data_IF_078292262315
#
_entry.id   IF_078292262315
#
_cell.length_a   1.000
_cell.length_b   1.000
_cell.length_c   1.000
_cell.angle_alpha   90.00
_cell.angle_beta   90.00
_cell.angle_gamma   90.00
#
_symmetry.space_group_name_H-M   'P 1'
#
loop_
_entity.id
_entity.type
_entity.pdbx_description
1 polymer ?
#
# COMPACT_ATOMS: atom_id res chain seq x y z
N UNK A 1 16.24 6.52 -16.01
CA UNK A 1 15.19 7.46 -14.55
C UNK A 1 16.51 8.54 -14.69
N UNK A 2 15.62 9.79 -14.86
CA UNK A 2 16.46 11.17 -14.62
C UNK A 2 15.35 11.72 -13.60
N UNK A 3 16.04 11.83 -12.41
CA UNK A 3 15.41 12.72 -11.58
C UNK A 3 15.81 14.59 -11.50
N UNK A 4 14.91 15.05 -11.74
CA UNK A 4 14.74 16.79 -11.50
C UNK A 4 14.17 17.34 -10.43
N UNK A 5 14.79 18.11 -9.65
CA UNK A 5 14.63 18.31 -7.90
C UNK A 5 14.13 20.20 -8.61
N UNK A 6 13.09 20.88 -8.90
CA UNK A 6 12.47 21.82 -8.91
C UNK A 6 12.41 22.49 -8.09
N UNK A 7 12.19 23.79 -7.76
CA UNK A 7 11.68 24.62 -6.95
C UNK A 7 10.45 24.88 -7.34
N UNK A 8 9.41 24.45 -6.39
CA UNK A 8 8.02 23.99 -6.34
C UNK A 8 7.13 25.95 -6.24
N UNK A 9 6.43 25.82 -7.07
CA UNK A 9 5.16 27.14 -7.63
C UNK A 9 4.33 26.84 -6.36
N UNK A 10 3.38 27.87 -5.98
CA UNK A 10 2.54 28.04 -4.94
C UNK A 10 1.33 27.41 -5.70
N UNK A 11 0.51 26.73 -5.41
CA UNK A 11 -0.46 26.45 -5.76
C UNK A 11 -0.06 24.24 -6.06
N UNK A 12 0.64 23.59 -6.37
CA UNK A 12 0.91 22.35 -6.10
C UNK A 12 0.53 21.21 -4.88
N UNK A 13 -0.32 20.65 -5.72
CA UNK A 13 -1.10 19.97 -4.32
C UNK A 13 -0.15 18.84 -4.11
N UNK A 14 0.49 18.59 -3.02
CA UNK A 14 1.09 17.09 -2.90
C UNK A 14 0.31 16.34 -2.51
N UNK A 15 0.26 15.38 -3.88
CA UNK A 15 -0.46 14.40 -4.22
C UNK A 15 0.49 13.56 -3.61
N UNK A 16 1.98 13.47 -3.39
CA UNK A 16 2.38 11.89 -2.32
C UNK A 16 2.22 12.24 -1.18
N UNK A 17 1.76 13.34 -0.56
CA UNK A 17 0.68 13.34 0.60
C UNK A 17 -0.86 12.89 1.10
N UNK A 18 -1.61 13.21 -0.16
CA UNK A 18 -2.48 12.99 -0.32
C UNK A 18 -2.52 11.09 -0.85
N UNK A 19 -1.74 10.95 -1.41
CA UNK A 19 -1.77 9.51 -1.36
C UNK A 19 -1.29 8.62 0.42
N UNK A 20 -0.79 9.39 0.75
CA UNK A 20 -0.75 8.84 2.33
C UNK A 20 -2.25 8.24 3.18
N UNK A 21 -2.99 9.17 2.53
CA UNK A 21 -3.94 9.00 3.15
C UNK A 21 -4.93 7.56 3.58
N UNK A 22 -4.65 7.09 1.87
CA UNK A 22 -5.27 4.90 2.83
C UNK A 22 -4.12 4.50 3.68
N UNK A 23 -3.51 5.17 4.00
CA UNK A 23 -2.60 4.71 5.37
C UNK A 23 -2.95 4.51 6.59
N UNK A 24 -3.63 5.79 6.72
CA UNK A 24 -4.48 5.83 8.08
C UNK A 24 -5.73 5.18 7.68
N UNK A 25 -6.47 4.86 7.02
CA UNK A 25 -7.54 4.50 6.90
C UNK A 25 -7.78 2.66 7.07
N UNK A 26 -6.43 2.10 7.00
CA UNK A 26 -6.56 0.17 7.34
C UNK A 26 -6.21 0.20 8.56
N UNK A 27 -5.15 1.31 9.47
CA UNK A 27 -4.97 0.87 10.72
C UNK A 27 -6.07 1.26 11.60
N UNK A 28 -6.94 2.24 11.24
CA UNK A 28 -8.18 2.76 11.80
C UNK A 28 -9.09 1.32 11.34
N UNK A 29 -9.27 0.85 10.25
CA UNK A 29 -10.29 -1.08 10.69
C UNK A 29 -9.40 -1.90 11.08
N UNK A 30 -8.05 -2.01 11.34
CA UNK A 30 -7.34 -2.84 12.25
C UNK A 30 -7.78 -2.26 13.88
N UNK A 31 -7.54 -1.16 14.17
CA UNK A 31 -7.98 -0.74 15.97
C UNK A 31 -9.50 -0.81 15.91
N UNK A 32 -10.34 -0.73 15.08
CA UNK A 32 -12.01 -0.70 15.32
C UNK A 32 -12.13 -2.63 15.29
N UNK A 33 -11.46 -3.41 15.06
CA UNK A 33 -11.72 -4.61 14.75
C UNK A 33 -10.94 -5.48 16.40
N UNK A 34 -9.83 -4.75 16.58
CA UNK A 34 -9.02 -4.62 17.83
C UNK A 34 -9.97 -4.70 19.40
N UNK A 35 -10.66 -3.57 19.19
CA UNK A 35 -11.72 -2.83 20.21
C UNK A 35 -13.20 -3.63 20.02
N UNK A 36 -13.29 -4.88 19.37
CA UNK A 36 -14.34 -5.42 19.21
C UNK A 36 -15.74 -4.89 18.24
N UNK A 37 -15.19 -3.49 18.18
CA UNK A 37 -16.42 -2.69 17.26
C UNK A 37 -17.18 -3.66 16.34
N UNK A 38 -16.22 -4.64 15.79
CA UNK A 38 -16.56 -5.20 14.50
C UNK A 38 -15.99 -7.03 14.74
N UNK A 39 -16.93 -7.75 14.52
CA UNK A 39 -15.80 -9.62 14.76
C UNK A 39 -16.14 -9.50 13.09
N UNK A 40 -14.69 -9.78 12.60
CA UNK A 40 -14.38 -10.57 10.91
C UNK A 40 -13.69 -11.54 11.14
N UNK A 41 -14.44 -12.80 11.49
CA UNK A 41 -14.13 -13.92 11.25
C UNK A 41 -13.81 -14.58 9.82
N UNK A 42 -14.47 -14.15 8.81
CA UNK A 42 -13.68 -14.73 7.63
C UNK A 42 -14.23 -13.65 6.61
N UNK A 43 -13.06 -12.93 5.99
CA UNK A 43 -13.77 -12.09 4.85
C UNK A 43 -15.02 -12.71 3.94
N UNK A 44 -16.00 -11.44 4.13
CA UNK A 44 -17.14 -11.88 3.41
C UNK A 44 -17.08 -12.33 1.04
N UNK A 45 -16.31 -11.98 0.93
CA UNK A 45 -15.63 -12.49 -0.36
C UNK A 45 -15.59 -13.66 -0.01
N UNK A 46 -14.77 -14.39 0.59
CA UNK A 46 -14.18 -15.53 0.71
C UNK A 46 -15.06 -16.61 0.96
N UNK A 47 -16.21 -15.98 1.92
CA UNK A 47 -17.55 -16.56 2.57
C UNK A 47 -18.59 -16.58 1.42
N UNK A 48 -18.98 -15.81 0.39
CA UNK A 48 -19.84 -15.49 -0.36
C UNK A 48 -18.83 -16.38 -1.91
N UNK A 49 -17.94 -16.48 -2.46
CA UNK A 49 -17.20 -16.51 -3.43
C UNK A 49 -16.42 -18.20 -2.96
N UNK A 50 -16.20 -18.17 -2.04
CA UNK A 50 -14.83 -19.16 -1.72
C UNK A 50 -13.38 -19.29 -2.23
N UNK A 51 -13.31 -18.03 -2.62
CA UNK A 51 -11.89 -17.66 -2.69
C UNK A 51 -11.20 -16.09 -2.31
N UNK A 52 -10.37 -16.05 -1.88
CA UNK A 52 -9.85 -15.43 -1.46
C UNK A 52 -9.69 -13.83 -2.29
N UNK A 53 -9.97 -12.74 -2.04
CA UNK A 53 -9.44 -11.26 -2.55
C UNK A 53 -8.10 -11.01 -2.56
N UNK A 54 -8.10 -10.22 -3.81
CA UNK A 54 -6.71 -9.23 -3.48
C UNK A 54 -6.31 -8.74 -3.01
N UNK A 55 -7.07 -8.23 -1.99
CA UNK A 55 -6.95 -7.64 -0.19
C UNK A 55 -7.28 -8.72 0.77
N UNK A 56 -7.65 -9.48 0.68
CA UNK A 56 -7.94 -10.65 2.05
C UNK A 56 -6.41 -10.73 2.99
N UNK A 57 -7.12 -10.80 3.82
CA UNK A 57 -5.66 -10.86 5.39
C UNK A 57 -5.46 -9.49 5.47
N UNK A 58 -5.56 -8.42 5.06
CA UNK A 58 -4.76 -7.06 4.64
C UNK A 58 -4.93 -6.80 6.35
N UNK A 59 -6.18 -6.66 6.98
CA UNK A 59 -6.48 -6.01 7.92
C UNK A 59 -5.71 -7.07 9.29
N UNK A 60 -5.48 -8.52 9.05
CA UNK A 60 -5.10 -9.18 10.04
C UNK A 60 -3.48 -9.11 9.26
N UNK A 61 -2.98 -8.52 8.53
CA UNK A 61 -1.67 -8.27 8.52
C UNK A 61 -1.15 -7.16 9.10
N UNK A 62 -1.97 -5.94 9.09
CA UNK A 62 -2.11 -4.47 9.77
C UNK A 62 -2.07 -5.27 11.11
N UNK A 63 -2.76 -6.21 12.01
CA UNK A 63 -2.96 -6.77 12.89
C UNK A 63 -1.35 -6.60 13.62
N UNK A 64 -0.76 -7.87 12.82
CA UNK A 64 0.75 -8.59 13.20
C UNK A 64 1.46 -7.33 12.98
N UNK A 65 1.28 -6.66 11.95
CA UNK A 65 2.29 -5.05 12.44
C UNK A 65 1.88 -4.24 14.00
N UNK A 66 0.84 -4.14 13.88
CA UNK A 66 0.82 -3.63 15.35
C UNK A 66 0.89 -4.37 16.54
N UNK A 67 1.03 -5.81 16.79
CA UNK A 67 1.81 -6.57 17.56
C UNK A 67 3.38 -6.21 17.24
N UNK A 68 4.05 -5.36 16.26
CA UNK A 68 5.43 -6.03 16.11
C UNK A 68 5.87 -7.13 15.32
N UNK A 69 5.20 -7.62 14.68
CA UNK A 69 5.78 -8.77 13.97
C UNK A 69 5.97 -8.84 12.66
N UNK A 70 6.72 -7.89 11.74
CA UNK A 70 6.39 -7.75 10.56
C UNK A 70 6.82 -8.68 9.74
N UNK A 71 7.32 -9.14 9.96
CA UNK A 71 7.52 -10.85 9.02
C UNK A 71 6.45 -11.54 8.91
N UNK A 72 5.27 -11.96 9.77
CA UNK A 72 4.53 -12.22 9.76
C UNK A 72 3.10 -11.40 9.08
N UNK A 73 3.35 -10.55 9.43
CA UNK A 73 2.44 -9.40 8.31
C UNK A 73 2.91 -9.74 6.78
N UNK A 74 3.77 -9.69 6.49
CA UNK A 74 4.66 -9.92 5.04
C UNK A 74 3.84 -11.24 4.74
N UNK A 75 4.15 -12.62 5.24
CA UNK A 75 4.11 -13.81 5.20
C UNK A 75 2.40 -13.75 4.80
N UNK A 76 1.43 -12.43 5.71
CA UNK A 76 -0.21 -12.70 5.39
C UNK A 76 -0.09 -11.88 4.44
N UNK A 77 0.05 -10.92 3.52
CA UNK A 77 -0.05 -9.78 2.98
C UNK A 77 0.94 -9.00 2.07
N UNK A 78 1.85 -9.58 1.06
CA UNK A 78 2.78 -9.13 1.37
C UNK A 78 2.95 -7.82 0.47
N UNK A 79 1.65 -8.01 -0.68
CA UNK A 79 1.32 -6.80 -1.51
C UNK A 79 0.24 -5.43 -0.82
N UNK A 80 0.12 -5.42 0.11
CA UNK A 80 -0.64 -4.40 1.34
C UNK A 80 0.61 -4.05 1.88
N UNK A 81 1.98 -4.70 2.61
CA UNK A 81 2.53 -4.20 3.37
C UNK A 81 3.79 -3.43 2.18
N UNK A 82 4.00 -4.39 0.93
CA UNK A 82 4.86 -3.88 0.47
C UNK A 82 4.40 -2.30 0.17
N UNK A 83 2.96 -2.23 -0.15
CA UNK A 83 2.72 -0.79 -0.95
C UNK A 83 2.75 0.01 0.17
N UNK A 84 2.62 -0.06 1.74
CA UNK A 84 2.62 1.03 2.65
C UNK A 84 4.31 1.36 2.75
N UNK A 85 4.72 0.22 2.74
CA UNK A 85 6.16 0.73 2.91
C UNK A 85 6.89 1.78 1.98
N UNK A 86 6.08 1.50 0.43
CA UNK A 86 6.29 1.91 -1.02
C UNK A 86 5.78 3.84 -0.18
N UNK A 87 4.28 3.82 0.33
CA UNK A 87 3.50 4.43 0.51
C UNK A 87 4.36 5.98 1.00
N UNK A 88 5.19 4.68 2.78
CA UNK A 88 5.49 5.58 3.35
C UNK A 88 7.40 6.47 3.42
N UNK A 89 7.53 5.47 2.13
CA UNK A 89 8.98 6.21 1.90
C UNK A 89 8.67 7.35 0.99
N UNK A 90 7.84 7.43 -0.06
CA UNK A 90 7.50 8.63 -1.16
C UNK A 90 6.81 9.19 -0.57
N UNK A 91 6.03 8.79 0.74
CA UNK A 91 5.44 10.24 1.86
C UNK A 91 6.36 10.59 2.28
N UNK A 92 7.08 10.48 2.94
CA UNK A 92 8.39 11.27 3.82
C UNK A 92 9.34 11.38 2.83
N UNK A 93 10.00 11.07 1.59
CA UNK A 93 10.25 12.29 0.41
C UNK A 93 9.53 13.45 0.16
N UNK A 94 8.47 13.01 -0.28
CA UNK A 94 7.30 14.24 -0.89
C UNK A 94 6.98 15.17 0.51
N UNK A 95 7.07 14.56 1.67
CA UNK A 95 7.09 15.42 3.21
C UNK A 95 8.49 16.39 3.33
N UNK A 96 9.30 15.59 3.01
CA UNK A 96 10.63 16.21 3.23
C UNK A 96 11.21 17.28 1.78
N UNK A 97 10.78 17.04 0.86
CA UNK A 97 10.62 17.29 -0.37
C UNK A 97 9.57 19.36 -0.15
N UNK A 98 8.19 18.89 0.53
CA UNK A 98 7.61 19.64 0.73
C UNK A 98 8.28 20.98 1.86
N UNK A 99 8.83 20.44 3.10
CA UNK A 99 9.49 21.15 3.93
C UNK A 99 10.48 22.08 3.50
N UNK A 100 11.27 21.66 2.50
CA UNK A 100 12.33 22.32 1.22
C UNK A 100 12.03 22.83 0.49
N UNK A 101 10.53 22.99 0.07
CA UNK A 101 9.77 23.77 -0.79
C UNK A 101 10.36 23.20 -2.23
N UNK A 102 10.89 21.91 -2.27
CA UNK A 102 11.72 21.33 -3.72
C UNK A 102 10.65 20.60 -3.73
N UNK A 103 10.36 19.83 -5.41
CA UNK A 103 9.45 18.86 -6.00
C UNK A 103 10.16 18.21 -6.65
N UNK A 104 10.17 16.67 -6.20
CA UNK A 104 10.80 16.05 -7.15
C UNK A 104 10.03 15.52 -8.03
N UNK A 105 10.55 15.19 -9.72
CA UNK A 105 9.91 15.15 -10.91
C UNK A 105 10.55 13.61 -10.92
N UNK A 106 9.95 12.55 -11.74
CA UNK A 106 10.03 11.98 -11.99
C UNK A 106 10.00 11.81 -13.96
N UNK A 107 11.16 11.98 -14.63
CA UNK A 107 10.72 11.42 -15.97
C UNK A 107 11.16 10.15 -16.03
N UNK A 108 9.93 9.55 -16.67
CA UNK A 108 9.83 7.99 -16.97
C UNK A 108 10.00 8.68 -18.30
N UNK A 109 10.74 7.12 -18.81
CA UNK A 109 11.64 7.04 -20.34
C UNK A 109 9.96 5.60 -20.37
N UNK A 110 9.19 5.81 -22.01
CA UNK A 110 8.39 4.84 -22.84
C UNK A 110 8.83 3.29 -22.52
N UNK A 111 9.75 3.05 -21.85
CA UNK A 111 9.97 1.45 -21.40
C UNK A 111 9.71 1.29 -20.11
N UNK A 112 10.73 2.64 -19.28
CA UNK A 112 9.98 2.71 -17.73
C UNK A 112 8.43 2.80 -17.46
N UNK A 113 7.33 3.56 -18.57
CA UNK A 113 6.20 3.44 -18.17
C UNK A 113 5.43 2.13 -18.54
N UNK A 114 5.62 1.70 -19.70
CA UNK A 114 5.41 0.07 -19.45
C UNK A 114 5.60 -0.81 -18.86
N UNK A 115 6.92 -0.78 -17.83
CA UNK A 115 7.50 -1.56 -17.07
C UNK A 115 6.46 -1.05 -15.91
N UNK A 116 6.25 -0.12 -15.98
CA UNK A 116 4.75 0.19 -14.46
C UNK A 116 3.46 -0.01 -14.50
N UNK A 117 3.27 0.25 -15.62
CA UNK A 117 1.81 -0.32 -16.21
C UNK A 117 1.54 -1.88 -16.35
N UNK A 118 2.89 -2.90 -16.48
CA UNK A 118 3.43 -3.96 -16.45
C UNK A 118 2.78 -4.53 -15.15
N UNK A 119 3.79 -3.51 -14.88
CA UNK A 119 3.68 -3.83 -13.15
C UNK A 119 2.55 -4.19 -12.01
N UNK A 120 1.88 -2.98 -12.49
CA UNK A 120 0.36 -2.51 -11.80
C UNK A 120 -0.72 -3.85 -12.02
N UNK A 121 -0.32 -4.50 -12.94
CA UNK A 121 -1.70 -5.93 -13.08
C UNK A 121 -0.39 -7.07 -12.94
N UNK A 122 0.59 -7.17 -13.31
CA UNK A 122 1.22 -8.49 -12.89
C UNK A 122 1.62 -8.85 -11.33
N UNK A 123 1.78 -7.98 -10.56
CA UNK A 123 2.12 -7.87 -9.55
C UNK A 123 1.20 -8.20 -8.39
N UNK A 124 -0.55 -7.74 -8.50
CA UNK A 124 -1.45 -8.33 -8.10
C UNK A 124 -1.91 -9.38 -8.52
N UNK A 125 -2.02 -9.83 -9.68
CA UNK A 125 -2.14 -11.24 -10.00
C UNK A 125 -1.18 -12.09 -9.48
N UNK A 126 0.02 -12.24 -9.01
CA UNK A 126 0.98 -12.64 -8.75
C UNK A 126 0.85 -13.15 -7.40
N UNK A 127 -0.02 -11.94 -6.55
CA UNK A 127 -0.39 -11.72 -4.97
C UNK A 127 -1.36 -12.34 -4.86
N UNK A 128 -2.64 -12.07 -5.64
CA UNK A 128 -3.39 -13.30 -6.01
C UNK A 128 -3.19 -14.80 -5.84
N UNK A 129 -2.66 -15.15 -6.39
CA UNK A 129 -1.83 -16.73 -6.32
C UNK A 129 -1.04 -16.84 -5.46
N UNK A 130 -0.38 -16.55 -5.04
CA UNK A 130 0.38 -16.20 -3.82
C UNK A 130 -0.90 -16.39 -2.87
N UNK A 131 -1.67 -16.10 -2.52
CA UNK A 131 -3.62 -15.47 -1.82
C UNK A 131 -3.90 -16.91 -1.73
N UNK A 132 -4.14 -17.20 -3.01
CA UNK A 132 -5.08 -18.78 -3.29
C UNK A 132 -3.83 -19.71 -2.67
N UNK A 133 -2.94 -19.96 -3.18
CA UNK A 133 -1.78 -21.05 -2.51
C UNK A 133 -1.54 -20.90 -1.19
N UNK A 134 -1.55 -20.07 -0.67
CA UNK A 134 -1.39 -20.15 1.42
C UNK A 134 -2.79 -20.16 1.78
N UNK A 135 -4.00 -20.39 1.16
CA UNK A 135 -5.17 -20.65 1.64
C UNK A 135 -5.51 -19.45 2.49
N UNK A 136 -5.10 -17.89 2.36
CA UNK A 136 -5.84 -16.83 2.87
C UNK A 136 -6.96 -16.77 2.82
#
# INVERSE_FOLDING_TARGET
MKYHVIERSVGDVPVGALVMLPLFALPLGAWAIENAHVVFSVCGMKRLAGLPCLTCGATRATLHLFHGEPLAALSMQPMMISLYLLLLVWGMISLVGFVKNRRVILEMSRKEDIAFKASLVLVPLINWIYLVWAGI
#
